data_IF_021611656015
#
_entry.id   IF_021611656015
#
_cell.length_a   1.000
_cell.length_b   1.000
_cell.length_c   1.000
_cell.angle_alpha   90.00
_cell.angle_beta   90.00
_cell.angle_gamma   90.00
#
_symmetry.space_group_name_H-M   'P 1'
#
loop_
_entity.id
_entity.type
_entity.pdbx_description
1 polymer ?
#
# COMPACT_ATOMS: atom_id res chain seq x y z
N UNK A 1 7.48 -31.85 38.83
CA UNK A 1 7.56 -30.68 38.50
C UNK A 1 8.46 -29.69 37.56
N UNK A 2 7.79 -29.50 36.53
CA UNK A 2 8.27 -29.00 35.30
C UNK A 2 8.18 -27.37 34.78
N UNK A 3 9.42 -27.14 34.21
CA UNK A 3 9.19 -25.62 34.63
C UNK A 3 8.94 -25.20 33.25
N UNK A 4 7.98 -24.01 33.19
CA UNK A 4 7.57 -23.52 31.74
C UNK A 4 8.70 -23.18 30.88
N UNK A 5 8.78 -24.16 29.84
CA UNK A 5 9.40 -23.31 28.68
C UNK A 5 8.61 -22.28 27.82
N UNK A 6 8.68 -20.96 28.66
CA UNK A 6 7.94 -19.42 27.82
C UNK A 6 9.02 -19.50 26.98
N UNK A 7 8.21 -19.74 25.35
CA UNK A 7 8.90 -19.14 24.51
C UNK A 7 8.54 -18.22 24.36
N UNK A 8 9.62 -17.29 24.41
CA UNK A 8 9.80 -15.59 24.50
C UNK A 8 9.24 -16.02 22.90
N UNK A 9 8.75 -15.52 22.09
CA UNK A 9 8.66 -14.79 20.57
C UNK A 9 9.69 -13.27 21.14
N UNK A 10 10.84 -13.31 20.53
CA UNK A 10 11.55 -12.01 19.76
C UNK A 10 10.64 -11.27 19.19
N UNK A 11 10.06 -10.06 19.98
CA UNK A 11 9.70 -8.96 19.57
C UNK A 11 11.00 -8.06 18.74
N UNK A 12 10.40 -8.61 17.82
CA UNK A 12 11.16 -8.52 16.79
C UNK A 12 11.21 -6.52 16.38
N UNK A 13 12.15 -5.91 16.76
CA UNK A 13 12.01 -4.69 16.43
C UNK A 13 11.73 -4.58 15.10
N UNK A 14 11.00 -3.74 14.89
CA UNK A 14 10.11 -2.85 13.90
C UNK A 14 10.64 -1.15 13.68
N UNK A 15 11.04 -1.35 12.82
CA UNK A 15 11.53 0.14 12.01
C UNK A 15 10.24 0.51 11.77
N UNK A 16 10.01 1.83 12.08
CA UNK A 16 8.86 3.01 11.64
C UNK A 16 9.25 4.32 11.32
N UNK A 17 9.57 4.11 9.99
CA UNK A 17 9.52 5.78 8.93
C UNK A 17 8.09 6.46 8.71
N UNK A 18 7.80 7.72 9.32
CA UNK A 18 7.01 8.30 9.38
C UNK A 18 7.17 9.86 8.44
N UNK A 19 6.63 9.37 7.34
CA UNK A 19 6.39 10.56 6.84
C UNK A 19 5.11 11.19 6.99
N UNK A 20 5.56 12.67 7.36
CA UNK A 20 4.32 13.71 7.36
C UNK A 20 4.20 14.11 5.74
N UNK A 21 2.49 14.35 5.85
CA UNK A 21 2.42 14.80 4.55
C UNK A 21 1.62 16.31 5.14
N UNK A 22 1.94 17.67 4.29
CA UNK A 22 1.06 17.81 4.72
C UNK A 22 -0.52 18.17 4.82
N UNK A 23 -1.31 19.01 5.12
CA UNK A 23 -2.60 18.67 4.77
C UNK A 23 -3.06 19.13 3.19
N UNK A 24 -2.13 20.31 3.38
CA UNK A 24 -2.04 21.22 2.03
C UNK A 24 -1.64 20.13 0.51
N UNK A 25 -0.39 19.12 0.95
CA UNK A 25 -0.37 18.78 -0.21
C UNK A 25 -1.10 17.64 -0.08
N UNK A 26 -1.61 16.92 0.86
CA UNK A 26 -2.73 15.85 0.92
C UNK A 26 -4.15 16.42 -0.02
N UNK A 27 -4.71 17.50 -0.29
CA UNK A 27 -5.35 17.88 -0.78
C UNK A 27 -5.29 18.00 -1.98
N UNK A 28 -3.56 18.28 -2.31
CA UNK A 28 -3.28 18.61 -3.66
C UNK A 28 -3.30 17.30 -4.49
N UNK A 29 -2.66 16.12 -3.95
CA UNK A 29 -2.68 14.71 -4.23
C UNK A 29 -4.15 14.57 -4.40
N UNK A 30 -5.34 14.33 -3.61
CA UNK A 30 -6.16 14.08 -4.28
C UNK A 30 -7.36 14.96 -5.32
N UNK A 31 -6.70 16.05 -5.47
CA UNK A 31 -7.03 16.74 -6.54
C UNK A 31 -6.44 16.29 -7.44
N UNK A 32 -5.29 15.66 -7.51
CA UNK A 32 -4.67 14.86 -8.61
C UNK A 32 -5.06 13.71 -9.29
N UNK A 33 -5.16 13.18 -7.76
CA UNK A 33 -5.71 11.72 -8.19
C UNK A 33 -7.26 11.81 -8.91
N UNK A 34 -8.18 12.68 -8.14
CA UNK A 34 -9.29 13.09 -9.07
C UNK A 34 -9.27 13.35 -10.64
N UNK A 35 -8.84 14.22 -10.88
CA UNK A 35 -8.08 14.40 -12.34
C UNK A 35 -7.71 13.66 -13.26
N UNK A 36 -7.02 12.28 -12.75
CA UNK A 36 -6.66 11.40 -13.29
C UNK A 36 -7.73 10.11 -12.90
N UNK A 37 -8.67 10.58 -12.53
CA UNK A 37 -9.46 8.98 -12.00
C UNK A 37 -9.05 8.30 -11.02
N UNK A 38 -7.91 8.41 -10.79
CA UNK A 38 -7.17 7.49 -9.93
C UNK A 38 -7.47 7.37 -8.40
N UNK A 39 -7.66 6.56 -7.56
CA UNK A 39 -7.51 6.32 -6.14
C UNK A 39 -6.64 6.67 -5.21
N UNK A 40 -6.47 7.59 -3.99
CA UNK A 40 -5.20 7.81 -3.37
C UNK A 40 -4.05 6.59 -3.01
N UNK A 41 -4.73 5.51 -2.79
CA UNK A 41 -3.94 4.20 -2.31
C UNK A 41 -3.37 3.31 -3.82
N UNK A 42 -4.56 3.77 -4.99
CA UNK A 42 -3.45 3.49 -6.41
C UNK A 42 -2.58 4.11 -6.48
N UNK A 43 -2.84 5.42 -6.00
CA UNK A 43 -1.16 6.68 -6.69
C UNK A 43 -0.35 5.75 -5.46
N UNK A 44 -0.50 6.01 -4.45
CA UNK A 44 0.54 5.49 -3.21
C UNK A 44 1.25 4.06 -3.47
N UNK A 45 0.32 3.05 -4.00
CA UNK A 45 0.71 1.57 -4.11
C UNK A 45 1.89 2.09 -5.37
N UNK A 46 1.27 2.79 -6.49
CA UNK A 46 2.00 2.98 -7.84
C UNK A 46 3.17 3.68 -7.75
N UNK A 47 2.89 4.74 -6.64
CA UNK A 47 4.60 5.31 -6.25
C UNK A 47 5.35 4.42 -5.43
N UNK A 48 5.13 3.59 -4.76
CA UNK A 48 6.13 2.90 -4.19
C UNK A 48 6.48 1.89 -4.77
N UNK A 49 5.51 1.24 -5.76
CA UNK A 49 6.36 -0.01 -6.60
C UNK A 49 7.09 0.79 -7.76
N UNK A 50 7.34 2.02 -7.98
CA UNK A 50 8.26 2.71 -8.69
C UNK A 50 9.84 2.98 -7.83
N UNK A 51 9.26 3.32 -6.89
CA UNK A 51 10.52 3.43 -5.75
C UNK A 51 10.94 2.28 -5.12
N UNK A 52 10.60 1.06 -4.88
CA UNK A 52 10.92 -0.07 -4.87
C UNK A 52 11.74 -1.22 -5.95
N UNK A 53 11.15 -0.65 -7.07
CA UNK A 53 11.65 -0.90 -8.59
C UNK A 53 12.95 -0.33 -8.42
N UNK A 54 13.35 0.94 -8.65
CA UNK A 54 14.46 1.69 -8.60
C UNK A 54 15.38 0.96 -7.39
N UNK A 55 14.94 1.06 -5.99
CA UNK A 55 16.15 0.58 -5.53
C UNK A 55 16.40 -0.92 -5.65
N UNK A 56 15.64 -1.82 -5.39
CA UNK A 56 15.86 -3.02 -6.20
C UNK A 56 16.67 -3.57 -6.90
N UNK A 57 16.76 -3.02 -8.27
CA UNK A 57 17.48 -2.47 -9.66
C UNK A 57 18.72 -2.46 -9.62
N UNK A 58 19.17 -0.94 -8.27
CA UNK A 58 20.17 -0.23 -7.56
C UNK A 58 20.78 -1.36 -7.21
N UNK A 59 20.30 -2.13 -6.71
CA UNK A 59 21.48 -2.97 -5.56
C UNK A 59 21.62 -4.47 -6.58
N UNK A 60 23.65 -4.62 -6.56
CA UNK A 60 24.01 -6.02 -6.62
C UNK A 60 23.02 -7.51 -7.08
N UNK A 61 22.48 -7.54 -7.81
CA UNK A 61 22.00 -9.00 -8.28
C UNK A 61 20.82 -8.16 -8.35
N UNK A 62 20.21 -7.43 -8.30
CA UNK A 62 18.80 -6.77 -8.77
C UNK A 62 17.81 -6.78 -9.64
N UNK A 63 18.97 -6.87 -10.94
CA UNK A 63 18.50 -7.23 -11.99
C UNK A 63 17.87 -8.86 -12.43
N UNK A 64 18.05 -9.30 -11.32
CA UNK A 64 18.05 -10.96 -10.99
C UNK A 64 16.43 -10.90 -11.27
N UNK A 65 15.43 -10.22 -11.01
CA UNK A 65 14.54 -9.96 -10.23
C UNK A 65 13.46 -9.37 -11.07
N UNK A 66 12.31 -9.85 -11.28
CA UNK A 66 11.19 -9.15 -12.76
C UNK A 66 10.02 -9.29 -11.77
N UNK A 67 10.12 -8.93 -10.54
CA UNK A 67 8.48 -8.88 -10.29
C UNK A 67 8.45 -8.62 -8.77
N UNK A 68 7.66 -7.94 -8.26
CA UNK A 68 7.68 -7.21 -6.85
C UNK A 68 6.51 -7.85 -6.26
N UNK A 69 6.40 -8.24 -5.37
CA UNK A 69 5.25 -8.91 -4.29
C UNK A 69 4.87 -8.29 -4.04
N UNK A 70 3.75 -7.34 -4.05
CA UNK A 70 2.89 -6.13 -3.54
C UNK A 70 1.15 -6.46 -2.66
N UNK A 71 1.00 -6.32 -1.31
CA UNK A 71 -0.24 -6.57 -1.09
C UNK A 71 -1.25 -5.45 -0.36
N UNK A 72 -2.24 -4.97 -1.01
CA UNK A 72 -3.42 -3.84 -0.89
C UNK A 72 -4.41 -4.10 -0.19
N UNK A 73 -4.62 -4.07 1.46
CA UNK A 73 -5.56 -3.57 2.05
C UNK A 73 -6.74 -3.75 1.37
N UNK A 74 -8.19 -4.32 1.23
CA UNK A 74 -9.39 -4.16 1.12
C UNK A 74 -10.49 -4.09 2.28
N UNK A 75 -10.88 -3.40 2.12
CA UNK A 75 -12.41 -3.23 3.82
C UNK A 75 -13.35 -4.83 2.59
N UNK A 76 -13.57 -5.59 3.69
CA UNK A 76 -14.77 -6.71 3.25
C UNK A 76 -16.31 -6.21 3.64
N UNK A 77 -16.17 -5.10 4.76
CA UNK A 77 -17.39 -4.38 5.32
C UNK A 77 -18.46 -4.01 4.48
N UNK A 78 -18.30 -4.13 3.59
CA UNK A 78 -19.24 -4.10 2.11
C UNK A 78 -19.93 -5.26 1.69
N UNK A 79 -19.32 -6.14 2.00
CA UNK A 79 -19.95 -7.69 1.56
C UNK A 79 -20.55 -8.09 2.92
N UNK A 80 -20.25 -8.18 3.96
CA UNK A 80 -20.96 -8.79 5.17
C UNK A 80 -21.54 -8.46 6.01
N UNK A 81 -22.69 -7.38 5.26
CA UNK A 81 -23.50 -6.65 6.08
C UNK A 81 -23.58 -6.06 7.43
N UNK A 82 -22.35 -5.88 8.10
CA UNK A 82 -21.93 -5.57 9.12
C UNK A 82 -22.41 -3.91 9.36
N UNK A 83 -23.05 -4.40 10.60
CA UNK A 83 -22.98 -2.66 10.74
C UNK A 83 -21.52 -1.82 10.99
N UNK A 84 -22.10 -0.61 10.36
CA UNK A 84 -20.73 0.34 10.66
C UNK A 84 -20.14 0.69 11.88
N UNK A 85 -20.96 0.00 13.08
CA UNK A 85 -20.17 0.67 14.06
C UNK A 85 -19.97 -0.85 15.10
N UNK A 86 -20.19 -2.02 14.37
CA UNK A 86 -19.66 -3.02 14.89
C UNK A 86 -17.86 -3.43 14.55
N UNK A 87 -17.08 -3.80 15.93
CA UNK A 87 -15.73 -4.11 15.52
C UNK A 87 -15.73 -5.54 15.33
N UNK A 88 -15.00 -5.73 13.87
CA UNK A 88 -15.20 -6.89 13.24
C UNK A 88 -13.84 -6.99 12.41
N UNK A 89 -12.94 -8.16 12.02
CA UNK A 89 -12.22 -8.26 11.46
C UNK A 89 -12.68 -8.34 9.69
N UNK A 90 -13.34 -7.34 9.31
CA UNK A 90 -13.31 -7.24 7.62
C UNK A 90 -12.53 -7.05 7.09
N UNK A 91 -11.05 -6.89 6.97
CA UNK A 91 -10.05 -6.98 6.20
C UNK A 91 -9.81 -8.13 5.05
N UNK A 92 -9.52 -7.74 3.92
CA UNK A 92 -8.54 -9.26 3.07
C UNK A 92 -7.48 -8.32 2.48
N UNK A 93 -6.60 -8.79 1.86
CA UNK A 93 -5.70 -8.81 1.08
C UNK A 93 -5.55 -8.93 -0.22
N UNK A 94 -5.58 -8.10 -1.10
CA UNK A 94 -5.54 -8.52 -2.95
C UNK A 94 -3.65 -8.70 -2.95
N UNK A 95 -3.36 -9.58 -3.21
CA UNK A 95 -2.28 -10.08 -3.78
C UNK A 95 -1.45 -9.30 -5.29
N UNK A 96 -0.55 -8.56 -5.58
CA UNK A 96 -0.17 -8.14 -7.10
C UNK A 96 1.23 -8.29 -7.11
N UNK A 97 1.44 -8.75 -8.33
CA UNK A 97 3.01 -9.13 -8.57
C UNK A 97 3.20 -7.72 -10.05
N UNK A 98 3.37 -6.57 -9.83
CA UNK A 98 4.08 -5.41 -11.00
C UNK A 98 5.19 -6.05 -11.17
N UNK A 99 5.49 -5.74 -12.75
CA UNK A 99 6.75 -6.29 -13.05
C UNK A 99 7.77 -4.83 -12.89
N UNK A 100 8.97 -5.51 -12.15
CA UNK A 100 9.83 -4.47 -12.39
C UNK A 100 10.40 -3.12 -12.95
N UNK A 101 9.57 -2.04 -12.98
CA UNK A 101 10.08 -1.20 -14.40
C UNK A 101 10.51 0.02 -13.65
N UNK A 102 11.56 0.90 -13.45
CA UNK A 102 11.99 1.82 -12.62
C UNK A 102 11.75 2.96 -13.22
N UNK A 103 10.53 3.67 -13.05
CA UNK A 103 10.77 4.99 -13.83
C UNK A 103 11.67 5.75 -13.49
N UNK A 104 12.50 6.28 -14.67
CA UNK A 104 13.86 7.93 -14.72
C UNK A 104 13.47 8.56 -14.21
N UNK A 105 14.00 8.68 -12.89
CA UNK A 105 14.23 9.73 -12.43
C UNK A 105 13.70 11.45 -12.86
N UNK A 106 12.56 12.12 -12.70
CA UNK A 106 11.84 13.16 -13.54
C UNK A 106 11.01 13.17 -14.41
N UNK A 107 10.89 11.68 -14.72
CA UNK A 107 9.91 11.68 -15.69
C UNK A 107 8.25 11.29 -14.91
N UNK A 108 7.13 12.08 -15.93
CA UNK A 108 5.84 11.95 -15.29
C UNK A 108 5.34 10.79 -14.45
N UNK A 109 4.95 10.88 -13.12
CA UNK A 109 4.17 9.75 -12.64
C UNK A 109 3.12 9.00 -13.88
N UNK A 110 3.38 8.07 -13.51
CA UNK A 110 2.70 6.87 -14.56
C UNK A 110 1.09 6.47 -14.27
N UNK A 111 0.45 8.15 -13.90
CA UNK A 111 -1.08 7.87 -13.91
C UNK A 111 -1.86 6.83 -14.35
N UNK A 112 -2.01 6.40 -15.65
CA UNK A 112 -2.42 5.01 -16.24
C UNK A 112 -2.34 3.92 -15.53
N UNK A 113 -1.02 3.99 -14.95
CA UNK A 113 -1.14 2.56 -14.30
C UNK A 113 -1.28 2.16 -13.09
N UNK A 114 -1.90 3.34 -12.41
CA UNK A 114 -1.94 3.82 -10.80
C UNK A 114 -3.51 3.64 -11.17
N UNK A 115 -4.35 4.30 -12.19
CA UNK A 115 -6.10 4.13 -12.34
C UNK A 115 -6.21 2.73 -12.57
N UNK A 116 -5.20 1.86 -13.79
CA UNK A 116 -5.39 0.53 -13.99
C UNK A 116 -5.36 -0.26 -12.47
N UNK A 117 -4.54 -0.05 -11.72
CA UNK A 117 -4.28 -0.92 -10.25
C UNK A 117 -5.29 -0.45 -9.38
N UNK A 118 -5.78 0.74 -9.33
CA UNK A 118 -7.18 0.76 -8.74
C UNK A 118 -8.75 -0.06 -8.68
N UNK A 119 -8.71 0.14 -10.19
CA UNK A 119 -9.95 -0.47 -11.34
C UNK A 119 -9.82 -1.93 -10.86
N UNK A 120 -8.64 -2.43 -11.06
CA UNK A 120 -8.62 -4.15 -10.84
C UNK A 120 -8.72 -4.61 -9.38
N UNK A 121 -8.21 -3.48 -8.53
CA UNK A 121 -8.70 -3.75 -7.31
C UNK A 121 -10.21 -3.34 -7.06
N UNK A 122 -11.04 -2.51 -7.24
CA UNK A 122 -12.52 -2.40 -7.41
C UNK A 122 -12.42 -3.76 -7.83
N UNK A 123 -12.82 -4.12 -9.27
CA UNK A 123 -13.03 -5.44 -9.81
C UNK A 123 -12.69 -6.92 -8.98
N UNK A 124 -11.39 -6.90 -8.76
CA UNK A 124 -10.75 -7.82 -7.79
C UNK A 124 -11.64 -8.40 -6.61
N UNK A 125 -11.73 -7.31 -6.12
CA UNK A 125 -12.84 -7.47 -4.92
C UNK A 125 -14.13 -7.73 -5.26
N UNK A 126 -15.16 -7.06 -6.32
CA UNK A 126 -16.13 -7.95 -6.94
C UNK A 126 -16.48 -9.07 -6.97
N UNK A 127 -15.42 -10.25 -7.62
CA UNK A 127 -15.34 -11.04 -7.89
C UNK A 127 -14.73 -12.24 -6.80
N UNK A 128 -13.82 -11.78 -6.22
CA UNK A 128 -13.21 -13.16 -4.96
C UNK A 128 -14.22 -13.59 -4.20
N UNK A 129 -14.81 -12.46 -3.90
CA UNK A 129 -15.97 -12.82 -2.87
C UNK A 129 -17.11 -13.92 -2.92
N UNK A 130 -17.38 -14.25 -3.98
CA UNK A 130 -18.23 -14.84 -4.47
C UNK A 130 -17.76 -16.59 -4.16
N UNK A 131 -15.84 -16.41 -4.22
CA UNK A 131 -15.75 -17.71 -3.91
C UNK A 131 -15.66 -18.18 -2.43
N UNK A 132 -15.00 -17.24 -1.77
CA UNK A 132 -14.93 -17.42 -0.07
C UNK A 132 -16.24 -17.73 0.73
N UNK A 133 -17.49 -17.28 0.23
CA UNK A 133 -18.78 -17.76 0.88
C UNK A 133 -19.52 -19.03 0.45
N UNK A 134 -18.78 -19.61 -0.27
CA UNK A 134 -18.75 -21.12 -0.91
C UNK A 134 -18.14 -21.99 -0.03
N UNK A 135 -17.06 -21.55 -0.02
CA UNK A 135 -16.38 -22.55 1.20
C UNK A 135 -15.99 -23.15 2.64
N UNK A 136 -17.49 -22.58 3.24
CA UNK A 136 -17.94 -22.79 4.06
C UNK A 136 -19.29 -23.74 4.01
N UNK A 137 -19.76 -24.17 2.76
CA UNK A 137 -20.16 -25.42 2.60
C UNK A 137 -19.28 -26.70 1.92
N UNK A 138 -19.17 -27.70 3.12
CA UNK A 138 -18.61 -28.62 2.44
C UNK A 138 -18.95 -29.49 1.53
N UNK A 139 -18.87 -29.10 0.17
CA UNK A 139 -19.14 -30.00 -0.78
C UNK A 139 -17.71 -30.57 -1.44
N UNK A 140 -17.66 -31.97 -0.82
CA UNK A 140 -16.10 -32.36 -1.64
C UNK A 140 -16.55 -32.68 -3.08
N UNK A 141 -16.11 -31.59 -3.40
CA UNK A 141 -15.47 -31.91 -4.97
C UNK A 141 -14.52 -31.71 -4.96
N UNK A 142 -13.78 -32.58 -5.50
CA UNK A 142 -12.28 -32.27 -6.05
C UNK A 142 -12.19 -31.78 -7.24
N UNK A 143 -11.80 -30.36 -6.67
CA UNK A 143 -11.07 -29.27 -7.55
C UNK A 143 -9.81 -29.77 -7.89
N UNK A 144 -9.31 -29.41 -9.49
CA UNK A 144 -7.94 -30.41 -9.43
C UNK A 144 -6.59 -29.64 -8.97
N UNK A 145 -6.02 -29.59 -8.20
CA UNK A 145 -4.67 -29.17 -7.45
C UNK A 145 -4.49 -28.03 -8.23
N UNK A 146 -4.43 -26.53 -8.30
CA UNK A 146 -3.59 -25.80 -8.92
C UNK A 146 -1.98 -26.23 -8.48
N UNK A 147 -1.45 -26.63 -9.67
CA UNK A 147 0.09 -27.64 -9.54
C UNK A 147 0.84 -26.23 -9.69
N UNK A 148 1.66 -26.93 -8.11
CA UNK A 148 3.04 -26.10 -8.31
C UNK A 148 3.57 -25.09 -9.38
N UNK A 149 3.55 -24.06 -8.96
CA UNK A 149 4.37 -22.90 -9.70
C UNK A 149 5.44 -22.56 -8.98
N UNK A 150 6.41 -24.06 -9.05
CA UNK A 150 7.98 -24.26 -8.61
C UNK A 150 8.87 -24.54 -9.62
N UNK A 151 8.62 -23.77 -10.77
CA UNK A 151 9.31 -23.42 -11.50
C UNK A 151 10.70 -21.95 -11.40
N UNK A 152 11.48 -22.31 -11.08
CA UNK A 152 12.54 -21.26 -10.85
C UNK A 152 12.29 -19.80 -11.29
N UNK A 153 11.41 -19.20 -11.24
CA UNK A 153 11.45 -17.55 -11.16
C UNK A 153 11.76 -17.03 -10.01
N UNK A 154 13.54 -16.34 -10.10
CA UNK A 154 13.63 -15.32 -8.96
C UNK A 154 12.59 -14.64 -8.82
N UNK A 155 11.57 -15.05 -7.64
CA UNK A 155 10.77 -13.65 -7.83
C UNK A 155 11.39 -13.57 -6.22
N UNK A 156 11.57 -11.65 -6.16
CA UNK A 156 11.49 -11.16 -4.81
C UNK A 156 10.52 -11.14 -4.22
N UNK A 157 10.36 -12.06 -3.29
CA UNK A 157 9.26 -12.37 -2.37
C UNK A 157 9.50 -11.32 -0.88
N UNK A 158 9.41 -10.20 -1.86
CA UNK A 158 9.01 -9.71 -0.59
C UNK A 158 7.72 -9.45 0.31
N UNK A 159 7.95 -10.37 1.04
CA UNK A 159 6.92 -10.19 2.02
C UNK A 159 6.86 -8.98 3.18
N UNK A 160 6.52 -8.28 2.43
CA UNK A 160 6.20 -6.61 3.51
C UNK A 160 4.73 -7.22 4.16
N UNK A 161 4.11 -7.28 5.22
CA UNK A 161 2.52 -7.01 5.99
C UNK A 161 2.37 -6.01 4.96
N UNK A 162 2.46 -5.76 4.07
CA UNK A 162 2.23 -4.48 3.04
C UNK A 162 0.54 -3.93 3.36
N UNK A 163 -0.26 -4.94 3.78
CA UNK A 163 -1.63 -5.00 4.91
C UNK A 163 -1.26 -3.42 6.25
N UNK A 164 -0.27 -3.13 6.64
CA UNK A 164 0.13 -2.36 7.55
C UNK A 164 1.17 -1.29 7.21
N UNK A 165 2.15 -1.22 5.74
CA UNK A 165 2.54 -0.12 5.08
C UNK A 165 2.17 1.17 5.00
N UNK A 166 0.73 0.50 4.17
CA UNK A 166 0.26 2.34 3.92
C UNK A 166 -1.81 2.17 4.99
N UNK A 167 -1.03 1.90 6.10
CA UNK A 167 -1.69 2.26 6.94
C UNK A 167 -2.11 4.29 6.99
N UNK A 168 -3.16 4.59 5.67
CA UNK A 168 -2.71 6.40 6.02
C UNK A 168 -3.89 6.54 7.05
N UNK A 169 -3.56 6.59 7.83
CA UNK A 169 -4.32 7.13 9.10
C UNK A 169 -3.93 8.71 9.61
N UNK A 170 -6.23 8.98 9.10
CA UNK A 170 -6.95 10.40 8.86
C UNK A 170 -6.87 10.63 10.01
N UNK A 171 -5.86 11.11 11.02
CA UNK A 171 -5.87 11.74 12.92
C UNK A 171 -6.48 12.61 12.45
N UNK A 172 -7.71 13.18 13.29
CA UNK A 172 -8.41 13.98 13.54
C UNK A 172 -7.79 14.24 14.70
N UNK A 173 -6.76 15.53 15.00
CA UNK A 173 -6.48 16.07 15.92
C UNK A 173 -7.01 16.86 16.60
N UNK A 174 -8.01 16.38 17.30
CA UNK A 174 -8.57 17.47 18.44
C UNK A 174 -7.56 18.33 19.49
N UNK A 175 -7.50 19.48 18.71
CA UNK A 175 -6.67 20.81 20.30
C UNK A 175 -8.23 20.64 20.86
N UNK A 176 -7.81 20.97 22.19
CA UNK A 176 -8.39 20.92 22.80
C UNK A 176 -8.49 22.84 23.78
N UNK A 177 -9.07 23.58 22.59
CA UNK A 177 -8.77 25.28 23.10
C UNK A 177 -10.13 25.61 23.45
N UNK A 178 -10.41 25.84 24.78
CA UNK A 178 -11.33 26.91 24.86
C UNK A 178 -11.68 27.98 24.42
N UNK A 179 -13.09 28.13 24.03
CA UNK A 179 -13.55 29.31 23.39
C UNK A 179 -13.38 29.55 22.23
N UNK A 180 -15.11 29.82 21.29
CA UNK A 180 -14.99 30.35 20.07
C UNK A 180 -14.13 30.29 19.42
N UNK A 181 -14.32 29.58 17.98
CA UNK A 181 -13.98 28.99 16.88
C UNK A 181 -13.46 27.86 16.38
N UNK A 182 -15.01 26.94 16.03
CA UNK A 182 -14.86 25.85 15.28
C UNK A 182 -14.15 25.72 13.62
N UNK A 183 -12.73 26.11 13.86
CA UNK A 183 -11.86 26.16 12.67
C UNK A 183 -11.90 24.82 12.60
N UNK A 184 -12.34 23.56 11.83
CA UNK A 184 -12.08 21.65 11.63
C UNK A 184 -10.65 21.69 11.33
N UNK A 185 -9.83 22.06 12.06
CA UNK A 185 -8.41 21.24 12.38
C UNK A 185 -7.97 20.92 11.21
N UNK A 186 -7.27 20.83 10.26
CA UNK A 186 -7.18 19.81 8.90
C UNK A 186 -6.60 19.02 8.92
N UNK A 187 -6.78 17.99 8.77
CA UNK A 187 -6.32 16.34 8.95
C UNK A 187 -4.96 16.02 8.43
N UNK A 188 -3.60 16.06 9.32
CA UNK A 188 -2.63 15.61 8.55
C UNK A 188 -2.83 13.97 8.25
N UNK A 189 -2.15 13.39 7.23
CA UNK A 189 -2.05 12.64 6.38
C UNK A 189 -0.83 11.72 7.06
N UNK A 190 -0.55 10.94 7.52
CA UNK A 190 0.33 9.60 7.93
C UNK A 190 0.78 9.18 7.50
N UNK A 191 1.78 8.83 6.51
CA UNK A 191 1.90 7.37 6.32
C UNK A 191 2.87 6.90 6.67
N UNK A 192 2.86 5.50 7.68
CA UNK A 192 3.93 4.89 7.94
C UNK A 192 3.83 4.04 7.01
N UNK A 193 5.49 3.49 7.26
CA UNK A 193 6.24 2.30 6.58
C UNK A 193 6.45 1.53 7.94
N UNK A 194 6.34 -0.15 7.33
CA UNK A 194 7.02 -0.81 8.68
C UNK A 194 7.46 -2.64 7.89
N UNK A 195 8.34 -2.69 7.93
CA UNK A 195 9.03 -3.50 7.91
C UNK A 195 9.20 -4.71 8.91
N UNK A 196 9.95 -6.07 8.21
CA UNK A 196 10.47 -7.02 9.34
C UNK A 196 12.25 -7.13 8.95
N UNK A 197 12.75 -7.48 10.36
CA UNK A 197 14.18 -7.30 10.23
C UNK A 197 14.91 -8.54 9.08
N UNK A 198 14.14 -9.25 8.52
CA UNK A 198 14.44 -10.03 7.51
C UNK A 198 14.34 -9.81 6.20
N UNK A 199 12.92 -8.84 6.41
CA UNK A 199 13.05 -8.54 4.79
C UNK A 199 13.70 -7.41 3.96
N UNK A 200 13.90 -6.11 4.92
CA UNK A 200 14.41 -4.77 4.06
C UNK A 200 15.75 -4.85 5.26
N UNK A 201 17.06 -4.42 4.89
CA UNK A 201 17.69 -3.69 5.33
C UNK A 201 17.50 -2.20 6.10
N UNK A 202 18.02 -1.82 6.96
CA UNK A 202 17.67 -0.69 7.43
C UNK A 202 17.86 0.94 6.81
N UNK A 203 19.16 0.82 6.04
CA UNK A 203 19.76 1.59 5.02
C UNK A 203 18.38 1.41 3.70
N UNK A 204 18.18 -0.04 3.42
CA UNK A 204 16.91 0.40 2.38
C UNK A 204 15.87 1.06 2.34
N UNK A 205 15.39 0.98 3.82
CA UNK A 205 14.60 1.58 3.86
C UNK A 205 14.54 2.76 4.47
N UNK A 206 15.13 3.44 5.21
CA UNK A 206 15.66 4.73 5.13
C UNK A 206 15.60 4.90 3.94
N UNK A 207 16.59 4.90 2.73
CA UNK A 207 16.26 4.92 1.30
C UNK A 207 15.16 5.06 0.60
N UNK A 208 14.46 4.19 0.85
CA UNK A 208 12.88 4.12 0.21
C UNK A 208 11.88 5.13 0.86
N UNK A 209 12.23 5.66 2.16
CA UNK A 209 11.40 6.95 2.79
C UNK A 209 11.65 8.18 1.80
N UNK A 210 13.35 8.37 1.67
CA UNK A 210 13.81 8.95 1.21
C UNK A 210 13.22 9.46 -0.30
N UNK A 211 13.13 8.44 -0.92
CA UNK A 211 13.40 8.38 -2.67
C UNK A 211 11.65 8.60 -2.70
N UNK A 212 10.95 7.83 -1.46
CA UNK A 212 9.33 8.43 -1.49
C UNK A 212 8.34 9.57 -1.62
N UNK A 213 9.42 10.76 -0.53
CA UNK A 213 9.55 11.96 -0.07
C UNK A 213 9.63 12.37 -1.48
N UNK A 214 11.11 12.09 -2.13
CA UNK A 214 11.27 12.82 -3.46
C UNK A 214 10.23 13.11 -4.49
N UNK A 215 9.65 11.77 -4.62
CA UNK A 215 9.15 11.17 -5.61
C UNK A 215 7.52 11.85 -5.49
N UNK A 216 6.74 12.28 -4.13
CA UNK A 216 6.00 13.11 -3.57
C UNK A 216 6.29 14.47 -4.26
N UNK A 217 7.09 14.90 -3.68
CA UNK A 217 7.32 16.67 -3.93
C UNK A 217 7.77 16.47 -5.59
N UNK A 218 8.31 15.15 -6.41
CA UNK A 218 8.59 15.92 -7.81
C UNK A 218 6.83 15.39 -8.46
N UNK A 219 6.06 15.05 -7.78
CA UNK A 219 4.54 14.73 -8.38
C UNK A 219 4.06 15.87 -7.87
N UNK A 220 4.00 16.92 -6.86
CA UNK A 220 3.64 17.86 -6.72
C UNK A 220 4.00 19.59 -7.31
N UNK A 221 5.50 19.76 -7.71
CA UNK A 221 6.05 20.55 -8.30
C UNK A 221 5.47 20.86 -9.86
N UNK A 222 4.69 19.43 -10.58
CA UNK A 222 4.04 19.76 -11.76
C UNK A 222 3.04 21.08 -11.75
N UNK A 223 2.80 22.22 -12.57
CA UNK A 223 2.08 23.40 -12.71
C UNK A 223 0.99 22.78 -12.66
N UNK A 224 -0.12 23.03 -11.80
CA UNK A 224 -1.60 23.00 -11.69
C UNK A 224 -1.93 23.39 -12.54
N UNK A 225 -1.54 24.73 -12.90
CA UNK A 225 -2.36 25.48 -14.20
C UNK A 225 -2.60 24.93 -15.31
N UNK A 226 -1.31 23.74 -15.65
CA UNK A 226 -0.92 23.77 -17.16
C UNK A 226 -2.44 22.37 -17.31
N UNK A 227 -2.88 21.09 -16.42
CA UNK A 227 -3.58 20.74 -16.52
C UNK A 227 -5.11 21.12 -16.88
N UNK A 228 -5.05 22.35 -16.89
CA UNK A 228 -7.15 22.64 -17.47
C UNK A 228 -7.14 22.69 -18.84
N UNK A 229 -5.69 22.87 -19.79
CA UNK A 229 -6.08 23.46 -21.42
C UNK A 229 -5.45 22.09 -22.01
N UNK A 230 -5.22 21.02 -21.50
CA UNK A 230 -5.69 19.55 -22.42
C UNK A 230 -6.91 19.11 -22.65
N UNK A 231 -7.89 19.77 -22.65
CA UNK A 231 -9.76 19.11 -22.52
C UNK A 231 -10.11 19.02 -23.89
#
# INVERSE_FOLDING_TARGET
MDEQSRIRIPFTRRYRTLLEISPDQTMRFLALCCEHKATLTAFLHTLLVEVLSRLVTAREGGANYKYLATRAPVSLRRFTDGQVFALCDHVSAANYLPRIAPLARGAPFPWKAARKFGDGLRAGVARRWVCLACSSVSERRTAPSQGSWARSTKTASFSPILGDFLRTTLRRKKTLGSGRSRRSSLRIATTSFVWGKSALDEDIAEACAEEMKAAFDHVLQVPWHRSQNLG
#
